data_IF_097446614368
#
_entry.id   IF_097446614368
#
_cell.length_a   1.000
_cell.length_b   1.000
_cell.length_c   1.000
_cell.angle_alpha   90.00
_cell.angle_beta   90.00
_cell.angle_gamma   90.00
#
_symmetry.space_group_name_H-M   'P 1'
#
loop_
_entity.id
_entity.type
_entity.pdbx_description
1 polymer ?
#
# COMPACT_ATOMS: atom_id res chain seq x y z
N UNK A 1 2.60 -1.15 18.06
CA UNK A 1 3.10 -1.92 17.05
C UNK A 1 4.72 -1.48 16.56
N UNK A 2 4.63 0.14 16.74
CA UNK A 2 6.21 0.37 15.68
C UNK A 2 6.58 1.65 16.72
N UNK A 3 7.20 1.17 17.68
CA UNK A 3 7.75 2.29 18.79
C UNK A 3 9.02 2.60 18.12
N UNK A 4 9.84 2.60 17.48
CA UNK A 4 11.16 2.93 16.92
C UNK A 4 11.36 2.86 15.78
N UNK A 5 10.07 3.13 14.97
CA UNK A 5 10.31 3.17 13.51
C UNK A 5 9.66 4.75 13.17
N UNK A 6 10.62 5.21 12.41
CA UNK A 6 11.05 6.58 11.82
C UNK A 6 9.81 6.81 10.54
N UNK A 7 9.85 5.77 9.88
CA UNK A 7 8.74 5.79 8.43
C UNK A 7 8.07 4.61 8.79
N UNK A 8 6.70 4.66 8.10
CA UNK A 8 6.02 3.78 8.04
C UNK A 8 5.20 3.28 6.75
N UNK A 9 5.70 1.99 6.48
CA UNK A 9 5.28 1.31 4.76
C UNK A 9 3.65 1.07 5.03
N UNK A 10 3.37 1.20 3.92
CA UNK A 10 1.88 0.33 3.79
C UNK A 10 1.54 -0.30 2.59
N UNK A 11 1.12 -1.41 2.66
CA UNK A 11 0.78 -2.06 1.53
C UNK A 11 -0.48 -2.60 1.43
N UNK A 12 -1.30 -3.19 0.22
CA UNK A 12 -2.81 -3.52 0.02
C UNK A 12 -2.86 -4.24 -0.57
N UNK A 13 -4.04 -6.05 -0.37
CA UNK A 13 -3.12 -6.91 -1.19
C UNK A 13 -4.27 -8.16 -0.88
N UNK A 14 -4.86 -9.29 -1.54
CA UNK A 14 -5.40 -10.10 -1.23
C UNK A 14 -4.59 -10.71 0.10
N UNK A 15 -5.68 -11.77 1.07
CA UNK A 15 -5.80 -11.80 2.36
C UNK A 15 -4.61 -13.09 2.09
N UNK A 16 -5.14 -14.33 1.35
CA UNK A 16 -4.35 -15.27 1.45
C UNK A 16 -2.87 -15.25 0.69
N UNK A 17 -3.24 -14.46 -0.58
CA UNK A 17 -1.61 -14.51 -1.52
C UNK A 17 -0.98 -13.76 -0.72
N UNK A 18 -0.55 -12.58 -0.62
CA UNK A 18 -0.01 -11.58 -0.05
C UNK A 18 0.69 -12.20 1.03
N UNK A 19 -0.09 -12.72 2.30
CA UNK A 19 1.12 -13.14 3.16
C UNK A 19 2.00 -14.13 3.03
N UNK A 20 1.44 -14.89 2.04
CA UNK A 20 1.87 -16.19 1.89
C UNK A 20 3.61 -16.55 0.99
N UNK A 21 4.43 -17.31 1.90
CA UNK A 21 5.92 -17.29 1.03
C UNK A 21 5.94 -17.94 -0.35
N UNK A 22 4.88 -19.07 -0.42
CA UNK A 22 4.52 -19.92 -2.10
C UNK A 22 3.33 -19.80 -2.17
N UNK A 23 2.96 -18.65 -2.78
CA UNK A 23 1.02 -18.59 -3.42
C UNK A 23 1.37 -20.12 -4.33
N UNK A 24 0.53 -20.89 -4.09
CA UNK A 24 0.28 -21.88 -5.37
C UNK A 24 -0.36 -21.06 -6.29
N UNK A 25 -0.31 -21.88 -7.57
CA UNK A 25 -0.63 -21.48 -8.82
C UNK A 25 -2.52 -21.01 -8.72
N UNK A 26 -3.15 -22.23 -8.17
CA UNK A 26 -4.94 -21.93 -7.78
C UNK A 26 -4.86 -20.40 -6.99
N UNK A 27 -4.28 -20.23 -6.37
CA UNK A 27 -4.33 -19.34 -5.20
C UNK A 27 -3.84 -17.67 -5.72
N UNK A 28 -2.84 -17.86 -6.80
CA UNK A 28 -2.61 -16.64 -7.66
C UNK A 28 -3.41 -16.35 -8.71
N UNK A 29 -4.27 -17.40 -9.50
CA UNK A 29 -5.51 -17.32 -10.29
C UNK A 29 -6.73 -16.86 -9.75
N UNK A 30 -7.04 -17.36 -8.39
CA UNK A 30 -8.45 -17.43 -7.58
C UNK A 30 -8.35 -15.69 -6.94
N UNK A 31 -7.20 -14.97 -6.56
CA UNK A 31 -6.83 -13.71 -6.47
C UNK A 31 -6.80 -13.03 -7.79
N UNK A 32 -6.73 -13.38 -9.08
CA UNK A 32 -6.58 -12.66 -10.54
C UNK A 32 -8.11 -12.69 -10.79
N UNK A 33 -9.23 -13.74 -10.38
CA UNK A 33 -10.36 -14.01 -11.69
C UNK A 33 -11.90 -13.64 -10.64
N UNK A 34 -11.42 -13.93 -9.41
CA UNK A 34 -12.61 -13.94 -8.55
C UNK A 34 -12.40 -12.64 -7.19
N UNK A 35 -12.90 -11.43 -6.96
CA UNK A 35 -13.15 -11.12 -5.47
C UNK A 35 -12.40 -11.80 -4.55
N UNK A 36 -11.91 -11.70 -3.77
CA UNK A 36 -11.47 -12.06 -2.58
C UNK A 36 -11.45 -11.13 -1.12
N UNK A 37 -11.12 -11.63 0.31
CA UNK A 37 -10.77 -10.24 1.19
C UNK A 37 -9.09 -9.65 1.08
N UNK A 38 -9.55 -8.88 1.49
CA UNK A 38 -8.02 -7.99 1.42
C UNK A 38 -7.38 -8.01 3.05
N UNK A 39 -5.46 -7.91 3.08
CA UNK A 39 -5.21 -7.91 4.02
C UNK A 39 -4.45 -6.28 3.86
N UNK A 40 -3.96 -4.86 4.84
CA UNK A 40 -3.69 -4.59 5.28
C UNK A 40 -2.15 -4.69 5.61
N UNK A 41 -1.13 -4.99 5.16
CA UNK A 41 0.57 -4.88 5.85
C UNK A 41 0.75 -3.40 6.28
N UNK A 42 1.56 -3.34 7.51
CA UNK A 42 2.01 -2.19 7.54
C UNK A 42 3.78 -2.35 8.25
N UNK A 43 4.24 -2.23 7.79
CA UNK A 43 5.41 -2.14 8.01
C UNK A 43 6.29 -0.91 8.69
N UNK A 44 7.22 -1.04 10.02
CA UNK A 44 7.44 0.18 10.68
C UNK A 44 9.19 0.09 10.29
N UNK A 45 9.72 1.23 9.42
CA UNK A 45 11.15 1.37 9.19
C UNK A 45 11.71 2.40 10.17
N UNK A 46 12.89 2.20 10.62
CA UNK A 46 14.18 2.88 11.66
C UNK A 46 14.71 3.68 10.07
N UNK A 47 14.88 3.77 9.39
CA UNK A 47 15.69 4.28 8.17
C UNK A 47 14.56 4.80 7.24
N UNK A 48 15.37 5.20 6.25
CA UNK A 48 14.87 6.32 5.51
C UNK A 48 14.33 4.77 3.92
N UNK A 49 13.22 5.11 3.67
CA UNK A 49 13.35 3.98 1.81
C UNK A 49 13.82 3.61 1.22
N UNK A 50 14.51 4.24 1.03
CA UNK A 50 15.94 4.28 0.06
C UNK A 50 16.88 3.66 0.26
N UNK A 51 17.45 3.98 1.99
CA UNK A 51 18.12 2.75 2.61
C UNK A 51 17.80 1.39 3.18
N UNK A 52 16.36 1.25 3.32
CA UNK A 52 15.85 -0.05 3.51
C UNK A 52 15.52 -0.70 2.29
N UNK A 53 15.33 -0.10 1.20
CA UNK A 53 15.08 -1.08 -0.28
C UNK A 53 16.30 -0.73 -0.94
N UNK A 54 17.41 -0.68 -1.35
CA UNK A 54 18.40 0.01 -2.07
C UNK A 54 18.25 -0.43 -3.70
N UNK A 55 17.48 -1.27 -3.58
CA UNK A 55 17.49 -2.30 -5.18
C UNK A 55 16.27 -1.86 -5.78
N UNK A 56 15.39 -0.99 -5.29
CA UNK A 56 13.94 -0.78 -5.37
C UNK A 56 13.82 0.84 -5.77
N UNK A 57 12.92 1.40 -6.83
CA UNK A 57 12.98 2.38 -7.60
C UNK A 57 12.31 3.23 -6.03
N UNK A 58 12.63 4.15 -5.23
CA UNK A 58 11.66 4.94 -4.54
C UNK A 58 11.74 6.27 -5.23
N UNK A 59 9.96 6.80 -5.21
CA UNK A 59 10.00 8.05 -5.70
C UNK A 59 9.57 9.05 -4.58
N UNK A 60 10.09 9.69 -4.08
CA UNK A 60 9.20 11.02 -3.30
C UNK A 60 8.80 11.93 -3.75
N UNK A 61 7.94 11.89 -3.06
CA UNK A 61 6.03 12.98 -3.74
C UNK A 61 6.39 14.16 -2.56
N UNK A 62 6.28 15.49 -2.84
CA UNK A 62 5.40 16.59 -2.08
C UNK A 62 4.19 16.45 -2.20
N UNK A 63 3.37 16.52 -0.92
CA UNK A 63 2.50 16.55 -0.87
C UNK A 63 1.76 17.81 -0.04
N UNK A 64 0.63 18.67 0.07
CA UNK A 64 0.24 19.39 1.00
C UNK A 64 -0.16 18.85 2.20
N UNK A 65 -0.64 20.35 2.93
CA UNK A 65 -0.66 19.36 4.92
C UNK A 65 -2.11 18.58 4.62
N UNK A 66 -3.32 19.70 3.61
CA UNK A 66 -3.96 18.96 3.51
C UNK A 66 -4.44 17.75 3.04
N UNK A 67 -3.64 17.38 1.93
CA UNK A 67 -3.06 15.96 1.10
C UNK A 67 -3.16 14.98 2.12
N UNK A 68 -1.74 15.07 2.91
CA UNK A 68 -1.25 14.46 4.19
C UNK A 68 -1.98 13.97 5.11
N UNK A 69 -3.20 14.41 5.35
CA UNK A 69 -4.27 14.77 6.30
C UNK A 69 -5.67 13.44 5.50
N UNK A 70 -6.12 14.04 4.60
CA UNK A 70 -6.67 12.98 2.95
C UNK A 70 -6.39 11.49 3.12
N UNK A 71 -4.55 11.81 3.15
CA UNK A 71 -3.58 10.43 2.93
C UNK A 71 -4.17 9.37 4.34
N UNK A 72 -3.70 10.03 5.32
CA UNK A 72 -4.19 9.45 6.77
C UNK A 72 -5.70 8.84 6.89
N UNK A 73 -6.38 9.39 6.10
CA UNK A 73 -7.97 9.12 6.40
C UNK A 73 -8.11 8.08 5.31
N UNK A 74 -7.71 7.99 4.25
CA UNK A 74 -7.82 6.67 3.28
C UNK A 74 -7.09 5.77 4.39
N UNK A 75 -5.80 6.11 4.51
CA UNK A 75 -5.36 4.83 5.13
C UNK A 75 -5.64 4.14 6.07
N UNK A 76 -6.58 5.21 7.32
CA UNK A 76 -7.13 4.91 8.59
C UNK A 76 -8.35 4.23 7.93
N UNK A 77 -9.28 4.60 7.05
CA UNK A 77 -10.40 3.87 6.17
C UNK A 77 -10.07 2.64 5.89
N UNK A 78 -9.18 2.14 5.52
CA UNK A 78 -9.04 1.04 4.55
C UNK A 78 -8.74 -0.02 5.32
N UNK A 79 -8.46 -0.18 7.06
CA UNK A 79 -8.85 -0.91 7.91
C UNK A 79 -9.98 -1.68 8.44
N UNK A 80 -10.18 -2.98 8.64
CA UNK A 80 -11.48 -3.80 8.58
C UNK A 80 -11.73 -4.14 9.78
N UNK A 81 -12.01 -2.92 10.66
CA UNK A 81 -12.01 -3.07 12.15
C UNK A 81 -13.24 -2.22 12.63
N UNK A 82 -13.96 -2.97 14.26
CA UNK A 82 -15.67 -2.41 14.11
C UNK A 82 -15.29 -0.82 14.95
N UNK A 83 -14.49 -0.63 15.80
CA UNK A 83 -13.93 0.70 16.25
C UNK A 83 -12.72 1.20 15.35
N UNK A 84 -12.11 2.46 16.04
CA UNK A 84 -11.04 3.40 15.46
C UNK A 84 -9.64 2.68 16.05
N UNK A 85 -9.37 1.66 16.46
CA UNK A 85 -8.10 1.14 17.25
C UNK A 85 -7.59 0.06 15.99
N UNK A 86 -6.40 0.44 15.52
CA UNK A 86 -5.92 -0.79 14.84
C UNK A 86 -6.35 -2.14 15.59
N UNK A 87 -7.24 -3.40 14.61
CA UNK A 87 -7.57 -4.23 14.88
C UNK A 87 -5.98 -5.03 15.41
N UNK A 88 -6.51 -6.27 15.90
CA UNK A 88 -5.47 -7.06 16.53
C UNK A 88 -4.98 -7.48 15.15
N UNK A 89 -3.55 -7.74 14.85
CA UNK A 89 -2.67 -8.31 13.58
C UNK A 89 -3.07 -9.21 13.42
N UNK A 90 -3.51 -9.87 11.72
CA UNK A 90 -4.07 -11.25 11.81
C UNK A 90 -2.71 -11.97 11.29
N UNK A 91 -1.35 -11.64 11.02
CA UNK A 91 -0.31 -12.41 10.47
C UNK A 91 0.48 -11.40 10.73
N UNK A 92 2.11 -11.82 11.62
CA UNK A 92 3.08 -11.29 11.17
C UNK A 92 3.43 -10.85 9.62
N UNK A 93 4.02 -9.83 8.96
CA UNK A 93 4.38 -9.50 7.82
C UNK A 93 5.51 -9.91 7.62
N UNK A 94 5.60 -9.34 5.89
CA UNK A 94 7.01 -9.70 4.91
C UNK A 94 8.56 -9.15 5.98
N UNK A 95 8.39 -8.26 6.31
CA UNK A 95 9.53 -7.53 7.01
C UNK A 95 9.65 -7.66 8.36
N UNK A 96 11.11 -7.66 9.11
CA UNK A 96 11.32 -7.48 10.50
C UNK A 96 10.29 -6.01 10.76
N UNK A 97 9.84 -6.20 11.36
CA UNK A 97 8.79 -4.94 12.45
C UNK A 97 7.83 -5.09 11.84
N UNK A 98 7.38 -5.98 10.63
CA UNK A 98 5.69 -5.84 9.72
C UNK A 98 4.67 -6.92 10.25
N UNK A 99 3.32 -5.87 10.11
CA UNK A 99 2.41 -6.89 10.52
C UNK A 99 0.88 -6.64 9.42
N UNK A 100 0.63 -7.91 9.32
CA UNK A 100 -0.78 -7.84 8.37
C UNK A 100 -2.03 -7.32 9.48
N UNK A 101 -3.32 -6.50 8.81
CA UNK A 101 -4.10 -6.42 9.40
C UNK A 101 -5.65 -6.74 8.33
N UNK A 102 -6.18 -6.85 8.92
CA UNK A 102 -7.96 -7.16 7.70
C UNK A 102 -8.26 -5.35 7.18
N UNK A 103 -8.31 -5.63 5.49
CA UNK A 103 -8.78 -4.60 5.07
C UNK A 103 -9.71 -5.01 4.70
N UNK A 104 -10.61 -3.19 4.32
CA UNK A 104 -12.12 -3.21 3.68
C UNK A 104 -11.30 -3.76 2.36
N UNK A 105 -12.46 -3.98 1.14
CA UNK A 105 -12.34 -3.96 0.06
C UNK A 105 -12.24 -5.24 -0.30
N UNK A 106 -12.04 -5.93 -2.11
CA UNK A 106 -11.44 -6.68 -2.45
C UNK A 106 -10.79 -6.79 -3.43
N UNK A 107 -10.00 -7.66 -3.40
CA UNK A 107 -8.56 -7.98 -4.30
C UNK A 107 -9.23 -8.88 -5.97
N UNK A 108 -8.73 -8.31 -6.77
CA UNK A 108 -9.29 -8.74 -7.95
C UNK A 108 -8.00 -8.12 -9.54
N UNK A 109 -8.40 -8.50 -10.32
CA UNK A 109 -7.33 -8.07 -11.74
C UNK A 109 -7.53 -6.56 -11.82
N UNK A 110 -9.04 -5.78 -11.72
CA UNK A 110 -9.37 -4.73 -11.47
C UNK A 110 -9.35 -3.97 -10.52
N UNK A 111 -8.87 -4.36 -9.33
CA UNK A 111 -8.56 -3.80 -7.85
C UNK A 111 -7.69 -4.04 -7.18
N UNK A 112 -6.21 -3.90 -7.75
CA UNK A 112 -5.29 -4.21 -6.97
C UNK A 112 -4.75 -3.36 -6.60
N UNK A 113 -3.23 -3.89 -5.79
CA UNK A 113 -2.61 -3.10 -4.89
C UNK A 113 -1.98 -1.56 -5.50
N UNK A 114 -2.06 -1.56 -7.05
CA UNK A 114 -1.27 -0.58 -7.78
C UNK A 114 -2.56 0.91 -7.74
N UNK A 115 -4.03 0.22 -8.04
CA UNK A 115 -4.84 0.68 -7.58
C UNK A 115 -5.54 1.45 -6.61
N UNK A 116 -5.25 0.51 -5.86
CA UNK A 116 -5.35 1.12 -3.90
C UNK A 116 -4.18 2.45 -3.35
N UNK A 117 -3.02 1.95 -4.39
CA UNK A 117 -2.13 3.33 -3.71
C UNK A 117 -2.58 4.39 -4.96
N UNK A 118 -2.63 4.39 -5.82
CA UNK A 118 -3.17 5.35 -7.14
C UNK A 118 -4.55 6.06 -6.08
N UNK A 119 -5.26 5.45 -6.24
CA UNK A 119 -6.42 6.33 -5.64
C UNK A 119 -5.84 6.43 -3.78
N UNK A 120 -5.19 6.35 -2.94
CA UNK A 120 -4.68 7.05 -1.86
C UNK A 120 -3.59 7.95 -2.71
N UNK A 121 -3.09 8.14 -2.99
CA UNK A 121 -1.99 8.92 -3.83
C UNK A 121 -3.30 10.60 -4.57
N UNK A 122 -4.46 10.41 -5.14
CA UNK A 122 -5.24 11.06 -5.60
C UNK A 122 -5.66 11.39 -4.63
N UNK A 123 -6.27 10.79 -3.62
CA UNK A 123 -7.12 11.85 -2.50
C UNK A 123 -6.13 12.40 -1.93
N UNK A 124 -4.70 12.11 -1.68
CA UNK A 124 -3.76 13.00 -0.70
C UNK A 124 -3.77 14.42 -2.16
N UNK A 125 -4.27 14.62 -3.04
CA UNK A 125 -3.94 15.75 -3.86
C UNK A 125 -2.90 15.62 -5.73
N UNK A 126 -2.40 14.20 -5.05
CA UNK A 126 -1.23 13.97 -6.38
C UNK A 126 -2.13 14.13 -7.84
N UNK A 127 -1.76 14.88 -8.61
CA UNK A 127 -2.25 14.60 -10.35
C UNK A 127 -1.91 13.58 -10.76
N UNK A 128 -2.21 12.25 -10.38
CA UNK A 128 -2.45 10.93 -11.45
C UNK A 128 -3.83 10.80 -11.74
N UNK A 129 -4.11 9.89 -12.92
CA UNK A 129 -5.75 8.79 -13.04
C UNK A 129 -5.54 7.75 -12.32
N UNK A 130 -6.31 7.87 -11.41
CA UNK A 130 -6.08 6.23 -10.30
C UNK A 130 -7.47 5.57 -10.78
N UNK A 131 -7.92 5.45 -11.84
CA UNK A 131 -9.42 4.85 -12.66
C UNK A 131 -8.57 4.04 -14.12
N UNK A 132 -7.33 4.05 -14.23
CA UNK A 132 -6.28 3.20 -14.88
C UNK A 132 -5.56 2.61 -14.56
N UNK A 133 -5.34 3.08 -13.15
CA UNK A 133 -3.84 2.36 -12.86
C UNK A 133 -3.85 0.80 -12.30
N UNK A 134 -3.96 0.00 -12.82
CA UNK A 134 -3.78 -1.56 -12.45
C UNK A 134 -2.44 -2.59 -12.03
N UNK A 135 -1.54 -2.08 -12.77
CA UNK A 135 -0.22 -2.49 -12.92
C UNK A 135 0.86 -1.61 -12.28
N UNK A 136 1.55 -2.05 -12.01
CA UNK A 136 3.05 -1.00 -10.86
C UNK A 136 3.68 0.05 -11.90
N UNK A 137 3.95 -0.87 -13.35
CA UNK A 137 5.07 0.10 -14.39
C UNK A 137 3.84 1.61 -14.75
N UNK A 138 2.73 1.24 -14.47
CA UNK A 138 1.68 2.59 -15.06
C UNK A 138 1.84 3.40 -14.10
N UNK A 139 1.85 3.13 -12.87
CA UNK A 139 1.60 3.60 -11.95
C UNK A 139 3.15 4.41 -11.82
N UNK A 140 4.19 3.98 -11.60
CA UNK A 140 5.21 4.30 -11.42
C UNK A 140 6.17 5.17 -12.61
N UNK A 141 5.11 5.22 -14.11
CA UNK A 141 5.25 6.20 -15.36
C UNK A 141 4.34 7.78 -14.54
N UNK A 142 3.54 7.19 -14.11
CA UNK A 142 2.70 8.57 -14.08
C UNK A 142 3.53 9.37 -12.80
N UNK A 143 4.48 8.99 -12.01
CA UNK A 143 4.91 9.43 -10.71
C UNK A 143 5.99 10.10 -10.94
N UNK A 144 6.82 9.54 -11.83
CA UNK A 144 8.10 9.93 -12.24
C UNK A 144 8.49 11.54 -12.65
N UNK A 145 7.03 11.87 -13.16
CA UNK A 145 7.28 13.24 -13.47
C UNK A 145 7.69 14.33 -12.49
N UNK A 146 6.44 13.59 -11.54
CA UNK A 146 5.90 14.54 -10.17
C UNK A 146 7.08 14.19 -9.08
N UNK A 147 8.19 13.58 -9.31
CA UNK A 147 9.22 13.47 -8.31
C UNK A 147 9.80 14.38 -7.87
N UNK A 148 9.96 14.71 -6.02
CA UNK A 148 10.60 16.28 -5.75
C UNK A 148 11.89 16.23 -6.26
N UNK A 149 12.62 15.56 -6.43
CA UNK A 149 13.69 15.68 -7.54
C UNK A 149 13.62 16.75 -9.32
N UNK A 150 12.61 16.72 -9.69
CA UNK A 150 12.12 16.96 -10.73
C UNK A 150 12.59 18.70 -10.80
N UNK A 151 11.72 19.10 -10.01
CA UNK A 151 11.89 20.68 -9.60
C UNK A 151 13.20 20.75 -9.28
N UNK A 152 14.05 21.38 -10.46
CA UNK A 152 15.50 22.05 -10.29
C UNK A 152 15.45 23.35 -11.02
#
# INVERSE_FOLDING_TARGET
>A
AFPEARYLGFGWGDAEFFPARDPGFTTLLSAAFLPTPAVLHVTGLRVHPEAAYPKDEVIALKISHAGFRNLIAYLDGTFARADRRPGKPVAPGLDPHSYFYRAKGEFHLFNTCNSWTARGLAAAGVPIDADDIVRAEGLMASLRPLSANSFK
#
